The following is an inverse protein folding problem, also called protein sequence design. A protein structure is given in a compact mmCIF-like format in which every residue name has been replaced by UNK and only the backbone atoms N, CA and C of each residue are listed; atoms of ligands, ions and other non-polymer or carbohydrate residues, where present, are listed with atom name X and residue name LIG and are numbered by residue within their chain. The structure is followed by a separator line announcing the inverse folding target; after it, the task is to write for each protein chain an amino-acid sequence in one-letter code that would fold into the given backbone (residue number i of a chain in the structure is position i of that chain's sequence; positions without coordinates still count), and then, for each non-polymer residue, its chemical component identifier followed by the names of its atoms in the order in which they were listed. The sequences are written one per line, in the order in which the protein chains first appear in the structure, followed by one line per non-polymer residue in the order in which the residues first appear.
data_IF_754831170866
#
_entry.id   IF_754831170866
#
_cell.length_a   1.000
_cell.length_b   1.000
_cell.length_c   1.000
_cell.angle_alpha   90.00
_cell.angle_beta   90.00
_cell.angle_gamma   90.00
#
_symmetry.space_group_name_H-M   'P 1'
#
loop_
_entity.id
_entity.type
_entity.pdbx_description
1 polymer ?
#
# COMPACT_ATOMS: atom_id res chain seq x y z
N UNK A 1 -33.02 -11.28 72.12
CA UNK A 1 -32.64 -10.06 71.92
C UNK A 1 -31.23 -10.67 70.66
N UNK A 2 -31.31 -10.57 69.46
CA UNK A 2 -30.09 -11.02 67.81
C UNK A 2 -30.01 -9.84 67.00
N UNK A 3 -28.45 -9.40 67.71
CA UNK A 3 -28.21 -8.47 67.15
C UNK A 3 -27.37 -8.93 65.22
N UNK A 4 -28.38 -8.87 64.33
CA UNK A 4 -27.41 -9.25 62.99
C UNK A 4 -26.50 -8.28 62.93
N UNK A 5 -25.44 -7.89 62.47
CA UNK A 5 -24.33 -6.96 61.75
C UNK A 5 -24.15 -7.25 59.94
N UNK A 6 -24.49 -6.27 59.43
CA UNK A 6 -24.72 -6.82 58.14
C UNK A 6 -23.47 -5.84 57.58
N UNK A 7 -22.65 -6.81 57.37
CA UNK A 7 -20.95 -6.08 56.61
C UNK A 7 -21.30 -5.87 55.43
N UNK A 8 -21.23 -4.51 55.31
CA UNK A 8 -20.95 -3.96 53.76
C UNK A 8 -19.82 -4.20 53.20
N UNK A 9 -19.71 -5.52 52.01
CA UNK A 9 -18.49 -5.39 51.07
C UNK A 9 -18.43 -3.84 50.26
N UNK A 10 -17.65 -3.02 50.15
CA UNK A 10 -17.43 -2.04 49.46
C UNK A 10 -16.49 -2.69 48.10
N UNK A 11 -17.20 -3.07 47.11
CA UNK A 11 -16.01 -3.27 46.24
C UNK A 11 -15.41 -2.12 45.45
N UNK A 12 -14.39 -1.50 45.82
CA UNK A 12 -13.62 -0.68 44.70
C UNK A 12 -13.48 -1.34 43.65
N UNK A 13 -14.28 -0.85 43.08
CA UNK A 13 -13.74 -1.28 41.10
C UNK A 13 -12.62 -0.60 40.54
N UNK A 14 -11.41 -0.96 40.10
CA UNK A 14 -10.57 -0.23 39.54
C UNK A 14 -10.17 -0.45 38.30
N UNK A 15 -10.89 1.08 37.45
CA UNK A 15 -11.14 1.09 36.31
C UNK A 15 -9.49 1.11 35.49
N UNK A 16 -9.08 0.16 34.82
CA UNK A 16 -7.86 0.09 33.89
C UNK A 16 -8.20 1.01 33.05
N UNK A 17 -7.76 2.46 32.98
CA UNK A 17 -7.51 2.94 31.54
C UNK A 17 -6.59 2.11 30.55
N UNK A 18 -7.67 1.59 29.66
CA UNK A 18 -6.29 0.93 28.54
C UNK A 18 -5.88 1.81 27.62
N UNK A 19 -4.41 2.54 28.12
CA UNK A 19 -3.84 3.67 27.08
C UNK A 19 -3.46 2.74 25.99
N UNK A 20 -4.53 3.02 24.82
CA UNK A 20 -4.42 2.88 23.92
C UNK A 20 -2.73 3.37 22.97
N UNK A 21 -1.99 2.31 23.03
CA UNK A 21 -0.51 2.65 22.61
C UNK A 21 -0.63 3.11 20.53
N UNK A 22 -0.80 4.18 20.20
CA UNK A 22 -0.51 4.42 18.97
C UNK A 22 0.57 4.44 18.74
N UNK A 23 0.98 3.06 17.67
CA UNK A 23 1.88 2.87 16.98
C UNK A 23 1.90 4.45 16.37
N UNK A 24 3.45 5.38 16.71
CA UNK A 24 3.35 6.12 16.15
C UNK A 24 4.36 6.59 14.32
N UNK A 25 3.22 6.94 13.63
CA UNK A 25 2.86 6.80 12.57
C UNK A 25 4.51 7.40 11.94
N UNK A 26 4.91 6.54 10.81
CA UNK A 26 6.80 7.15 9.93
C UNK A 26 6.71 8.07 9.43
N UNK A 27 5.07 8.74 9.02
CA UNK A 27 5.03 10.06 8.23
C UNK A 27 4.16 10.94 9.37
N UNK A 28 5.26 12.14 9.80
CA UNK A 28 4.52 13.28 10.37
C UNK A 28 3.19 14.09 9.34
N UNK A 29 1.89 13.49 10.11
CA UNK A 29 1.11 13.81 8.95
C UNK A 29 -0.55 13.92 9.70
N UNK A 30 -1.52 14.89 9.44
CA UNK A 30 -2.84 14.46 10.23
C UNK A 30 -3.21 13.91 9.22
N UNK A 31 -4.48 12.80 10.07
CA UNK A 31 -5.50 12.06 8.90
C UNK A 31 -6.66 12.68 8.79
N UNK A 32 -7.30 14.01 9.39
CA UNK A 32 -8.25 15.00 9.60
C UNK A 32 -7.99 15.92 8.07
N UNK A 33 -6.68 16.45 8.37
CA UNK A 33 -6.14 17.05 7.22
C UNK A 33 -6.06 16.44 6.06
N UNK A 34 -5.41 15.41 5.70
CA UNK A 34 -5.85 14.60 4.97
C UNK A 34 -6.97 14.36 4.36
N UNK A 35 -7.92 14.05 5.06
CA UNK A 35 -9.38 13.83 4.69
C UNK A 35 -9.91 15.40 3.73
N UNK A 36 -10.10 16.39 4.74
CA UNK A 36 -10.03 17.54 4.27
C UNK A 36 -9.65 17.60 2.68
N UNK A 37 -8.28 17.33 2.49
CA UNK A 37 -7.38 17.48 1.27
C UNK A 37 -8.06 16.43 0.09
N UNK A 38 -8.63 15.36 0.65
CA UNK A 38 -8.42 14.19 -0.29
C UNK A 38 -9.50 14.29 -1.57
N UNK A 39 -10.49 15.02 -1.56
CA UNK A 39 -11.34 15.38 -2.98
C UNK A 39 -11.11 14.98 -3.85
N UNK A 40 -9.93 16.20 -4.40
CA UNK A 40 -9.64 16.05 -5.50
C UNK A 40 -8.98 14.51 -5.95
N UNK A 41 -8.51 13.57 -5.46
CA UNK A 41 -7.90 12.35 -5.34
C UNK A 41 -8.83 11.44 -6.07
N UNK A 42 -10.28 11.67 -5.16
CA UNK A 42 -11.39 10.56 -5.14
C UNK A 42 -12.19 10.68 -6.18
N UNK A 43 -11.80 11.23 -7.11
CA UNK A 43 -12.63 11.32 -8.75
C UNK A 43 -12.01 10.15 -9.76
N UNK A 44 -10.72 9.91 -9.32
CA UNK A 44 -9.67 8.62 -9.83
C UNK A 44 -10.01 7.57 -9.06
N UNK A 45 -9.47 7.55 -7.76
CA UNK A 45 -9.26 7.20 -6.68
C UNK A 45 -10.44 5.82 -6.04
N UNK A 46 -11.13 6.77 -6.18
CA UNK A 46 -12.44 6.17 -5.52
C UNK A 46 -12.72 6.89 -4.55
N UNK A 47 -14.18 7.12 -4.07
CA UNK A 47 -14.44 7.80 -2.51
C UNK A 47 -13.20 7.41 -1.22
N UNK A 48 -13.41 6.25 -1.34
CA UNK A 48 -12.37 5.77 -0.07
C UNK A 48 -11.15 5.26 -0.37
N UNK A 49 -10.44 6.00 -1.66
CA UNK A 49 -9.13 5.39 -1.85
C UNK A 49 -9.06 4.11 -2.89
N UNK A 50 -10.00 3.87 -2.80
CA UNK A 50 -10.49 2.16 -4.12
C UNK A 50 -11.07 2.09 -5.22
N UNK A 51 -10.20 2.35 -6.26
CA UNK A 51 -10.50 2.84 -7.49
C UNK A 51 -11.37 1.57 -7.88
N UNK A 52 -12.51 2.15 -8.72
CA UNK A 52 -13.10 1.23 -9.91
C UNK A 52 -12.53 0.62 -10.87
N UNK A 53 -11.65 1.95 -11.60
CA UNK A 53 -11.31 2.02 -12.75
C UNK A 53 -9.96 1.01 -12.45
N UNK A 54 -9.81 -0.13 -13.45
CA UNK A 54 -8.17 -1.27 -13.22
C UNK A 54 -7.10 -0.01 -13.94
N UNK A 55 -7.81 1.13 -14.57
CA UNK A 55 -6.30 2.14 -14.57
C UNK A 55 -5.86 3.10 -13.66
N UNK A 56 -6.29 3.21 -12.57
CA UNK A 56 -6.20 3.78 -11.63
C UNK A 56 -6.19 3.31 -10.33
N UNK A 57 -4.98 3.12 -9.65
CA UNK A 57 -4.48 2.18 -8.27
C UNK A 57 -5.50 2.54 -7.11
N UNK A 58 -5.49 1.72 -6.67
CA UNK A 58 -6.22 1.42 -5.08
C UNK A 58 -4.84 2.02 -4.21
N UNK A 59 -5.30 3.08 -3.82
CA UNK A 59 -4.11 3.54 -2.56
C UNK A 59 -4.88 3.63 -0.92
N UNK A 60 -6.11 3.40 -0.98
CA UNK A 60 -6.67 3.02 0.25
C UNK A 60 -5.76 1.66 1.15
N UNK A 61 -4.71 1.85 2.29
CA UNK A 61 -4.28 0.67 2.87
C UNK A 61 -2.81 0.35 2.64
N UNK A 62 -2.55 2.08 1.51
CA UNK A 62 -1.05 1.86 1.16
C UNK A 62 -0.13 2.70 2.05
N UNK A 63 1.29 2.07 2.15
CA UNK A 63 1.84 2.80 3.39
C UNK A 63 1.89 4.24 3.27
N UNK A 64 2.06 4.44 4.35
CA UNK A 64 2.22 6.56 3.94
C UNK A 64 3.42 6.62 3.81
N UNK A 65 4.66 6.61 4.01
CA UNK A 65 5.90 6.26 3.83
C UNK A 65 6.37 6.28 2.44
N UNK A 66 5.48 4.76 1.34
CA UNK A 66 5.63 4.93 0.02
C UNK A 66 4.92 6.03 -0.59
N UNK A 67 3.35 6.24 0.15
CA UNK A 67 2.63 7.14 -0.96
C UNK A 67 3.03 8.76 -0.86
N UNK A 68 3.71 9.36 0.04
CA UNK A 68 4.44 10.20 0.33
C UNK A 68 6.13 10.10 -0.18
N UNK A 69 6.72 9.32 -1.04
CA UNK A 69 7.76 9.09 -1.51
C UNK A 69 7.69 9.33 -3.06
N UNK A 70 6.29 8.23 -3.37
CA UNK A 70 5.73 8.66 -4.61
C UNK A 70 5.11 10.27 -5.35
N UNK A 71 4.31 10.69 -4.10
CA UNK A 71 3.59 11.99 -4.18
C UNK A 71 5.44 13.19 -4.76
N UNK A 72 5.80 12.87 -3.79
CA UNK A 72 7.35 13.65 -4.31
C UNK A 72 8.13 13.42 -5.13
N UNK A 73 7.95 11.97 -5.80
CA UNK A 73 8.72 11.54 -6.88
C UNK A 73 8.18 12.21 -8.40
N UNK A 74 6.84 12.21 -7.96
CA UNK A 74 5.85 13.30 -9.55
C UNK A 74 5.99 14.45 -9.12
N UNK A 75 6.02 14.96 -8.03
CA UNK A 75 6.27 16.62 -7.80
C UNK A 75 8.05 16.79 -8.20
N UNK A 76 9.16 15.87 -7.86
CA UNK A 76 10.47 16.34 -8.65
C UNK A 76 10.16 16.03 -10.30
N UNK A 77 9.42 14.68 -10.39
CA UNK A 77 9.69 14.22 -11.99
C UNK A 77 10.78 12.99 -12.45
N UNK A 78 10.94 12.91 -11.19
CA UNK A 78 11.74 11.33 -10.94
C UNK A 78 10.63 10.39 -10.94
N UNK A 79 9.57 10.52 -11.10
CA UNK A 79 8.20 9.04 -11.64
C UNK A 79 7.17 10.28 -12.17
N UNK A 80 6.93 9.78 -13.93
CA UNK A 80 6.05 10.96 -14.30
C UNK A 80 4.81 9.67 -14.65
N UNK A 81 3.89 11.27 -14.83
CA UNK A 81 2.90 11.10 -15.21
C UNK A 81 1.85 11.83 -15.10
N UNK A 82 1.39 12.09 -16.67
CA UNK A 82 0.61 13.87 -16.67
C UNK A 82 -0.35 14.17 -16.14
N UNK A 83 -1.27 12.82 -15.39
CA UNK A 83 -2.27 13.25 -14.13
C UNK A 83 -1.83 13.57 -12.96
N UNK A 84 -0.54 12.30 -12.53
CA UNK A 84 -0.51 12.71 -11.44
C UNK A 84 0.78 13.95 -10.67
N UNK A 85 1.63 13.93 -12.31
CA UNK A 85 2.38 14.85 -11.71
C UNK A 85 1.89 16.21 -11.78
N UNK A 86 0.87 16.90 -12.43
CA UNK A 86 -0.16 17.65 -12.77
C UNK A 86 -0.72 18.03 -10.89
N UNK A 87 -1.53 17.00 -10.29
CA UNK A 87 -1.81 17.15 -9.32
C UNK A 87 -0.80 17.09 -8.28
N UNK A 88 0.57 16.96 -8.20
CA UNK A 88 1.29 16.38 -7.41
C UNK A 88 1.99 18.12 -7.44
N UNK A 89 2.49 18.54 -8.38
CA UNK A 89 2.45 19.76 -8.83
C UNK A 89 2.15 20.81 -7.48
N UNK A 90 0.88 20.87 -7.62
CA UNK A 90 -0.28 21.59 -6.43
C UNK A 90 0.01 21.39 -4.65
N UNK A 91 0.43 20.67 -4.37
CA UNK A 91 0.81 20.02 -3.31
C UNK A 91 1.84 20.51 -2.47
N UNK A 92 1.82 20.57 -1.05
CA UNK A 92 2.94 21.26 -0.19
C UNK A 92 2.96 20.20 0.46
N UNK A 93 4.70 19.94 1.12
CA UNK A 93 4.99 18.49 1.35
C UNK A 93 4.43 18.18 2.68
N UNK A 94 3.64 19.33 3.56
CA UNK A 94 2.59 18.73 4.33
C UNK A 94 1.23 18.25 3.60
N UNK A 95 0.93 18.88 2.89
CA UNK A 95 -0.11 18.10 1.74
C UNK A 95 0.09 16.50 1.76
N UNK A 96 1.30 16.46 1.23
CA UNK A 96 1.56 15.05 1.04
C UNK A 96 1.38 14.12 1.78
N UNK A 97 2.02 14.34 3.15
CA UNK A 97 2.09 13.95 4.32
C UNK A 97 0.71 13.67 5.00
N UNK A 98 -0.21 14.48 4.63
CA UNK A 98 -1.28 14.08 5.15
C UNK A 98 -2.14 13.10 4.76
N UNK A 99 -2.16 13.54 3.21
CA UNK A 99 -3.06 12.64 2.42
C UNK A 99 -2.24 10.98 2.66
N UNK A 100 -1.03 11.12 2.68
CA UNK A 100 -0.26 9.25 3.08
C UNK A 100 -0.94 8.94 4.24
N UNK A 101 -0.97 9.26 5.15
CA UNK A 101 -1.14 9.02 6.88
C UNK A 101 -3.21 8.31 6.33
N UNK A 102 -3.71 9.66 5.76
CA UNK A 102 -4.92 9.65 5.72
C UNK A 102 -5.52 8.08 4.58
N UNK A 103 -4.57 7.89 3.55
CA UNK A 103 -5.04 7.05 2.63
C UNK A 103 -4.70 5.47 3.50
N UNK A 104 -3.83 5.85 4.65
CA UNK A 104 -2.74 4.45 4.90
C UNK A 104 -3.88 3.94 5.68
N UNK A 105 -4.74 4.87 6.47
CA UNK A 105 -5.74 4.62 7.62
C UNK A 105 -7.32 4.10 7.11
N UNK A 106 -7.10 4.14 5.52
CA UNK A 106 -8.22 3.76 4.90
C UNK A 106 -7.83 1.67 4.97
N UNK A 107 -9.18 1.19 4.33
CA UNK A 107 -9.44 -0.40 4.73
C UNK A 107 -8.62 -0.39 2.86
N UNK A 108 -7.98 -1.44 2.47
CA UNK A 108 -7.33 -1.94 1.51
C UNK A 108 -8.35 -3.13 0.92
N UNK A 109 -8.44 -2.74 -0.76
CA UNK A 109 -9.40 -3.47 -1.44
C UNK A 109 -9.57 -4.81 -1.18
N UNK A 110 -10.35 -5.56 -0.89
CA UNK A 110 -10.25 -6.89 -1.17
C UNK A 110 -10.58 -7.61 -2.59
N UNK A 111 -10.05 -8.04 -3.25
CA UNK A 111 -9.84 -8.20 -4.78
C UNK A 111 -10.23 -9.57 -4.84
N UNK A 112 -10.81 -10.53 -6.04
CA UNK A 112 -10.24 -12.02 -6.38
C UNK A 112 -8.81 -11.90 -7.42
N UNK A 113 -8.48 -12.69 -7.57
CA UNK A 113 -7.65 -12.83 -9.15
C UNK A 113 -8.41 -12.19 -10.47
N UNK A 114 -7.81 -12.01 -11.09
CA UNK A 114 -7.98 -11.31 -12.11
C UNK A 114 -8.10 -12.60 -12.99
N UNK A 115 -6.95 -13.29 -13.24
CA UNK A 115 -7.07 -14.53 -14.09
C UNK A 115 -6.83 -16.05 -12.84
N UNK A 116 -7.73 -16.72 -12.99
CA UNK A 116 -7.48 -17.91 -12.03
C UNK A 116 -7.02 -19.05 -13.00
N UNK A 117 -6.71 -19.06 -13.78
CA UNK A 117 -5.82 -20.33 -14.92
C UNK A 117 -4.12 -19.86 -14.70
N UNK A 118 -3.94 -18.49 -14.07
CA UNK A 118 -2.41 -17.96 -13.97
C UNK A 118 -2.21 -18.00 -12.47
N UNK A 119 -2.92 -18.46 -11.31
CA UNK A 119 -2.80 -18.23 -9.97
C UNK A 119 -1.35 -18.98 -9.88
N UNK A 120 -1.51 -20.62 -10.35
CA UNK A 120 -0.11 -21.37 -9.72
C UNK A 120 0.78 -20.46 -10.26
N UNK A 121 1.09 -20.50 -11.19
CA UNK A 121 2.72 -19.35 -11.74
C UNK A 121 2.81 -18.10 -11.12
N UNK A 122 1.48 -17.58 -11.00
CA UNK A 122 2.25 -16.08 -10.42
C UNK A 122 2.13 -16.15 -8.69
N UNK A 123 1.65 -17.41 -7.64
CA UNK A 123 1.54 -17.78 -6.72
C UNK A 123 3.06 -18.12 -6.53
N UNK A 124 3.98 -19.20 -7.44
CA UNK A 124 5.13 -19.72 -7.96
C UNK A 124 6.18 -18.17 -7.33
N UNK A 125 6.02 -17.37 -8.76
CA UNK A 125 6.89 -16.61 -8.79
C UNK A 125 7.05 -15.64 -7.55
N UNK A 126 5.71 -14.97 -7.11
CA UNK A 126 5.11 -14.34 -5.56
C UNK A 126 6.20 -14.79 -4.85
N UNK A 127 6.34 -16.06 -4.45
CA UNK A 127 6.73 -16.76 -3.01
C UNK A 127 8.09 -17.47 -3.33
N UNK A 128 8.44 -17.92 -4.48
CA UNK A 128 9.72 -18.72 -5.11
C UNK A 128 10.33 -17.70 -5.53
N UNK A 129 10.46 -16.89 -6.53
CA UNK A 129 11.08 -16.24 -7.18
C UNK A 129 10.92 -16.93 -8.74
N UNK A 130 12.08 -16.88 -9.60
CA UNK A 130 12.66 -17.90 -10.68
C UNK A 130 14.63 -17.76 -10.71
N UNK A 131 15.10 -18.66 -9.93
CA UNK A 131 16.32 -19.03 -10.05
C UNK A 131 17.22 -18.35 -11.40
N UNK A 132 16.15 -19.58 -12.68
CA UNK A 132 16.90 -20.03 -13.68
C UNK A 132 17.34 -17.98 -14.37
N UNK A 133 16.15 -17.42 -14.00
CA UNK A 133 16.09 -15.83 -14.95
C UNK A 133 16.92 -14.95 -13.66
N UNK A 134 16.69 -15.47 -12.44
CA UNK A 134 17.61 -14.54 -11.28
C UNK A 134 16.47 -13.67 -10.65
N UNK A 135 15.07 -14.34 -11.21
CA UNK A 135 13.72 -12.94 -10.76
C UNK A 135 13.99 -13.77 -8.96
N UNK A 136 14.01 -12.21 -8.09
CA UNK A 136 13.94 -12.83 -6.57
C UNK A 136 12.42 -13.16 -5.94
N UNK A 137 12.04 -13.51 -5.23
CA UNK A 137 10.93 -13.57 -4.37
C UNK A 137 10.21 -12.51 -4.06
N UNK A 138 9.08 -11.87 -4.65
CA UNK A 138 8.56 -11.03 -4.21
C UNK A 138 8.28 -10.73 -2.83
N UNK A 139 7.71 -11.62 -2.26
CA UNK A 139 7.69 -11.93 -0.66
C UNK A 139 8.87 -11.90 0.36
N UNK A 140 10.08 -12.01 -0.22
CA UNK A 140 11.04 -11.29 0.77
C UNK A 140 11.33 -9.74 0.84
N UNK A 141 10.33 -8.87 0.00
CA UNK A 141 10.46 -7.40 0.35
C UNK A 141 8.94 -6.83 0.45
N UNK A 142 7.61 -7.34 0.01
CA UNK A 142 6.48 -6.91 -0.10
C UNK A 142 5.54 -8.02 0.93
N UNK A 143 6.30 -8.73 1.82
CA UNK A 143 5.50 -9.75 2.66
C UNK A 143 4.63 -10.73 2.41
N UNK A 144 4.52 -11.88 2.50
CA UNK A 144 3.38 -12.94 2.73
C UNK A 144 2.09 -12.51 2.03
N UNK A 145 1.69 -11.33 2.53
CA UNK A 145 0.30 -11.08 2.26
C UNK A 145 0.63 -9.83 1.58
N UNK A 146 1.36 -9.68 0.82
CA UNK A 146 1.86 -8.32 0.08
C UNK A 146 1.30 -7.06 0.76
N UNK A 147 1.71 -6.71 2.00
CA UNK A 147 1.41 -5.74 2.89
C UNK A 147 2.74 -5.35 3.46
N UNK A 148 3.57 -5.17 2.02
CA UNK A 148 4.90 -4.37 2.42
C UNK A 148 5.38 -4.34 3.50
N UNK A 149 6.79 -3.30 3.40
CA UNK A 149 7.57 -2.73 4.85
C UNK A 149 7.70 -0.74 4.77
N UNK A 150 6.59 -0.87 5.59
CA UNK A 150 6.22 0.22 5.79
C UNK A 150 8.00 1.24 5.88
N UNK A 151 8.68 1.12 7.12
CA UNK A 151 10.04 1.32 7.63
C UNK A 151 11.25 1.17 6.20
N UNK A 152 10.77 0.41 5.29
CA UNK A 152 11.73 0.37 3.97
C UNK A 152 10.94 0.99 2.62
N UNK A 153 10.11 1.43 3.08
CA UNK A 153 9.19 2.18 1.66
C UNK A 153 9.16 1.50 0.77
N UNK A 154 8.41 -0.14 1.42
CA UNK A 154 8.00 -1.39 -0.15
C UNK A 154 6.64 -1.28 0.18
N UNK A 155 6.12 -1.00 -0.92
CA UNK A 155 4.36 -1.22 -1.11
C UNK A 155 3.15 -1.94 -0.77
N UNK A 156 2.32 -1.75 -0.56
CA UNK A 156 1.77 -2.96 -0.32
C UNK A 156 1.12 -3.10 -1.89
N UNK A 157 0.99 -4.73 -2.10
CA UNK A 157 0.56 -5.02 -3.20
C UNK A 157 -0.83 -5.68 -2.85
N UNK A 158 -1.32 -6.16 -2.17
CA UNK A 158 -2.20 -7.05 -1.98
C UNK A 158 -3.68 -5.66 -2.04
N UNK A 159 -4.50 -6.72 -3.13
CA UNK A 159 -5.65 -5.96 -3.49
C UNK A 159 -5.64 -4.93 -4.61
N UNK A 160 -4.16 -4.97 -5.05
CA UNK A 160 -4.00 -3.64 -6.00
C UNK A 160 -4.48 -4.49 -7.64
N UNK A 161 -4.96 -3.36 -8.38
CA UNK A 161 -5.40 -4.28 -9.83
C UNK A 161 -4.53 -4.27 -10.53
N UNK A 162 -4.54 -5.14 -11.43
CA UNK A 162 -3.72 -6.30 -11.75
C UNK A 162 -3.27 -5.15 -13.09
N UNK A 163 -3.95 -4.92 -14.10
CA UNK A 163 -3.67 -3.74 -15.12
C UNK A 163 -2.61 -2.66 -14.59
N UNK A 164 -3.08 -2.12 -13.19
CA UNK A 164 -2.13 -1.08 -12.72
C UNK A 164 -0.69 -1.74 -12.64
N UNK A 165 -1.06 -3.13 -12.05
CA UNK A 165 0.36 -3.80 -11.60
C UNK A 165 1.45 -4.26 -12.65
N UNK A 166 1.05 -4.67 -13.43
CA UNK A 166 1.26 -5.10 -15.19
C UNK A 166 1.96 -3.86 -15.58
N UNK A 167 1.48 -2.59 -15.44
CA UNK A 167 1.70 -1.36 -16.13
C UNK A 167 2.80 -1.25 -15.24
N UNK A 168 3.30 -1.23 -14.23
CA UNK A 168 4.23 -0.36 -13.31
C UNK A 168 5.08 -1.40 -13.26
N UNK A 169 5.13 -2.91 -13.09
CA UNK A 169 6.23 -4.27 -13.49
C UNK A 169 6.58 -3.45 -15.03
N UNK A 170 5.74 -3.39 -16.25
CA UNK A 170 6.02 -3.06 -17.51
C UNK A 170 7.19 -1.75 -17.54
N UNK A 171 6.52 -0.95 -16.90
CA UNK A 171 7.29 0.96 -17.01
C UNK A 171 8.50 0.56 -15.95
N UNK A 172 8.77 -0.73 -15.23
CA UNK A 172 10.14 -0.94 -14.42
C UNK A 172 10.89 -1.32 -15.26
N UNK A 173 10.44 -2.32 -16.08
CA UNK A 173 11.39 -3.19 -16.66
C UNK A 173 11.92 -2.24 -18.06
N UNK A 174 11.54 -1.40 -18.89
CA UNK A 174 11.57 -0.48 -19.73
C UNK A 174 12.37 0.57 -19.38
N UNK A 175 12.33 0.82 -17.63
CA UNK A 175 13.14 1.85 -17.58
C UNK A 175 12.17 3.78 -17.76
N UNK A 176 10.57 3.22 -18.14
CA UNK A 176 9.96 4.23 -17.73
C UNK A 176 9.70 4.82 -16.40
N UNK A 177 9.49 4.15 -15.62
CA UNK A 177 9.48 3.94 -13.93
C UNK A 177 10.94 4.13 -13.65
N UNK A 178 11.24 5.09 -12.72
CA UNK A 178 12.99 4.98 -12.32
C UNK A 178 12.89 5.11 -10.78
N UNK A 179 11.29 5.59 -10.45
CA UNK A 179 11.32 5.85 -8.46
C UNK A 179 11.73 4.83 -7.73
N UNK A 180 12.35 4.03 -8.32
CA UNK A 180 13.32 3.11 -7.14
C UNK A 180 14.24 3.33 -6.72
N UNK A 181 14.55 4.61 -7.52
CA UNK A 181 16.12 5.32 -6.96
C UNK A 181 17.19 5.04 -7.91
N UNK A 182 18.45 4.94 -6.88
CA UNK A 182 19.65 4.24 -7.31
C UNK A 182 19.79 2.79 -7.16
N UNK A 183 19.00 2.13 -6.36
CA UNK A 183 19.19 0.80 -5.75
C UNK A 183 18.53 -0.18 -6.84
N UNK A 184 17.84 0.49 -7.66
CA UNK A 184 17.65 -0.11 -8.99
C UNK A 184 16.88 -1.42 -8.71
N UNK A 185 16.24 -1.52 -7.56
CA UNK A 185 15.68 -2.88 -7.20
C UNK A 185 14.42 -3.64 -8.01
N UNK A 186 13.16 -2.96 -8.15
CA UNK A 186 12.68 -3.00 -9.06
C UNK A 186 13.01 -3.08 -10.50
N UNK A 187 13.46 -2.23 -11.10
CA UNK A 187 14.44 -2.52 -12.10
C UNK A 187 14.51 -3.80 -12.80
N UNK A 188 15.92 -3.70 -11.93
CA UNK A 188 16.75 -4.91 -12.32
C UNK A 188 15.70 -6.28 -11.90
N UNK A 189 14.44 -6.14 -11.23
CA UNK A 189 13.73 -7.40 -10.88
C UNK A 189 12.65 -7.52 -12.53
N UNK A 190 12.29 -6.24 -12.55
CA UNK A 190 11.01 -6.24 -13.88
C UNK A 190 11.81 -6.52 -15.29
N UNK A 191 13.30 -5.92 -14.92
CA UNK A 191 13.36 -7.11 -16.51
C UNK A 191 14.13 -8.14 -16.78
N UNK A 192 13.72 -8.71 -16.23
CA UNK A 192 14.30 -10.54 -15.75
C UNK A 192 12.68 -11.25 -16.01
N UNK A 193 11.41 -10.59 -15.52
CA UNK A 193 10.08 -11.12 -16.11
C UNK A 193 9.44 -11.19 -17.80
N UNK A 194 8.92 -12.32 -18.32
CA UNK A 194 8.31 -12.14 -19.43
C UNK A 194 7.29 -11.84 -19.21
N UNK A 195 6.39 -11.61 -20.38
CA UNK A 195 4.79 -10.88 -20.40
C UNK A 195 4.23 -11.65 -19.43
N UNK A 196 4.04 -12.92 -19.76
CA UNK A 196 3.22 -13.89 -19.34
C UNK A 196 3.79 -13.74 -17.29
N UNK A 197 4.55 -13.80 -17.23
CA UNK A 197 5.56 -13.40 -15.52
C UNK A 197 4.81 -12.06 -15.07
N UNK A 198 4.88 -11.27 -15.58
CA UNK A 198 3.94 -10.16 -15.57
C UNK A 198 2.53 -10.38 -14.95
N UNK A 199 2.00 -10.84 -16.18
CA UNK A 199 0.28 -10.62 -16.00
C UNK A 199 -0.13 -11.82 -15.03
N UNK A 200 0.70 -13.45 -14.38
CA UNK A 200 0.71 -13.97 -13.60
C UNK A 200 0.50 -13.30 -12.03
N UNK A 201 1.69 -12.91 -12.07
CA UNK A 201 1.83 -12.16 -11.06
C UNK A 201 1.09 -10.82 -10.44
N UNK A 202 0.43 -10.47 -11.26
CA UNK A 202 -0.40 -8.75 -11.15
C UNK A 202 -2.10 -9.62 -11.14
N UNK A 203 -2.00 -10.63 -11.79
CA UNK A 203 -3.57 -11.25 -11.31
C UNK A 203 -3.82 -11.87 -10.07
N UNK A 204 -2.12 -12.79 -9.68
CA UNK A 204 -2.09 -13.08 -8.46
C UNK A 204 -2.36 -11.79 -6.95
N UNK A 205 -1.29 -11.11 -7.49
CA UNK A 205 -1.50 -9.36 -6.54
C UNK A 205 -2.66 -9.51 -5.99
N UNK A 206 -3.51 -9.01 -7.25
CA UNK A 206 -4.67 -8.41 -7.24
C UNK A 206 -5.55 -9.19 -5.81
N UNK A 207 -5.51 -10.80 -6.32
CA UNK A 207 -6.66 -11.60 -4.92
C UNK A 207 -5.58 -11.77 -4.01
N UNK A 208 -4.16 -11.47 -3.88
CA UNK A 208 -3.63 -11.57 -2.02
C UNK A 208 -4.04 -10.85 -1.23
N UNK A 209 -4.32 -11.64 -0.05
CA UNK A 209 -4.98 -10.87 1.22
C UNK A 209 -4.14 -11.44 2.78
#
# INVERSE_FOLDING_TARGET
MKNKLASLIAITGLALAATQVQADSLVDGSIEDGKAKSLTCTACHGPEGNSVSPMWPNIAGQNAPYLLAQLKAFKEGSRTDPLMSAQAMLLSDQDMADLAVYFESLPAAAQSVKDASTVNRGEALYRGGNTENGVSACLACHGPTGRGNPAAKYPALQGQHADYTAKQLTDYASGARVSDGKTRIMRDIAERLSKEDIAALSSYVQGLK
#
